data_IF_208267267915
#
_entry.id   IF_208267267915
#
_cell.length_a   1.000
_cell.length_b   1.000
_cell.length_c   1.000
_cell.angle_alpha   90.00
_cell.angle_beta   90.00
_cell.angle_gamma   90.00
#
_symmetry.space_group_name_H-M   'P 1'
#
loop_
_entity.id
_entity.type
_entity.pdbx_description
1 polymer ?
#
# COMPACT_ATOMS: atom_id res chain seq x y z
N UNK A 1 -36.25 10.04 7.26
CA UNK A 1 -35.86 9.32 7.58
C UNK A 1 -34.75 9.31 6.12
N UNK A 2 -33.99 10.08 6.24
CA UNK A 2 -32.65 10.13 5.78
C UNK A 2 -32.11 8.62 5.06
N UNK A 3 -32.35 8.35 4.04
CA UNK A 3 -31.33 6.88 3.08
C UNK A 3 -29.96 7.76 3.25
N UNK A 4 -29.32 7.69 4.31
CA UNK A 4 -27.83 7.70 4.30
C UNK A 4 -27.32 6.02 4.30
N UNK A 5 -27.47 5.74 3.19
CA UNK A 5 -26.33 4.39 3.08
C UNK A 5 -25.68 5.09 1.98
N UNK A 6 -24.14 5.16 2.52
CA UNK A 6 -23.17 5.76 1.65
C UNK A 6 -23.14 4.83 0.55
N UNK A 7 -23.42 4.80 -0.75
CA UNK A 7 -23.10 3.85 -1.70
C UNK A 7 -21.18 3.88 -2.23
N UNK A 8 -21.24 3.10 -1.64
CA UNK A 8 -19.35 2.61 -1.86
C UNK A 8 -19.79 2.25 -3.38
N UNK A 9 -18.99 3.13 -4.64
CA UNK A 9 -18.89 3.02 -6.16
C UNK A 9 -18.08 1.95 -6.13
N UNK A 10 -17.18 1.33 -4.97
CA UNK A 10 -16.53 0.47 -5.56
C UNK A 10 -16.31 -1.03 -4.37
N UNK A 11 -17.66 -1.63 -4.13
CA UNK A 11 -17.58 -2.78 -3.52
C UNK A 11 -16.98 -4.12 -4.61
N UNK A 12 -17.41 -4.29 -5.93
CA UNK A 12 -17.06 -5.06 -6.64
C UNK A 12 -15.06 -4.69 -6.49
N UNK A 13 -14.46 -3.98 -6.29
CA UNK A 13 -13.21 -4.00 -5.93
C UNK A 13 -12.94 -3.93 -4.90
N UNK A 14 -13.10 -3.57 -4.26
CA UNK A 14 -13.01 -4.03 -2.55
C UNK A 14 -13.36 -6.01 -2.17
N UNK A 15 -14.27 -6.66 -2.86
CA UNK A 15 -14.80 -8.24 -2.97
C UNK A 15 -13.44 -8.82 -3.84
N UNK A 16 -12.99 -8.17 -4.75
CA UNK A 16 -12.31 -8.83 -5.41
C UNK A 16 -10.46 -8.41 -4.70
N UNK A 17 -10.51 -7.36 -4.46
CA UNK A 17 -9.22 -7.65 -3.55
C UNK A 17 -8.77 -8.05 -2.09
N UNK A 18 -10.41 -8.68 -1.55
CA UNK A 18 -10.41 -9.82 -0.63
C UNK A 18 -10.26 -11.05 -0.51
N UNK A 19 -10.72 -11.38 -1.73
CA UNK A 19 -10.53 -12.81 -2.61
C UNK A 19 -9.21 -12.88 -2.91
N UNK A 20 -8.42 -11.79 -3.05
CA UNK A 20 -7.05 -11.99 -3.63
C UNK A 20 -5.81 -11.48 -2.19
N UNK A 21 -5.85 -11.10 -1.40
CA UNK A 21 -5.24 -10.87 -0.60
C UNK A 21 -4.27 -11.70 0.18
N UNK A 22 -4.80 -12.91 0.48
CA UNK A 22 -3.73 -13.85 0.87
C UNK A 22 -2.51 -14.15 -0.16
N UNK A 23 -3.19 -14.75 -1.34
CA UNK A 23 -2.69 -14.59 -2.72
C UNK A 23 -1.79 -13.87 -2.89
N UNK A 24 -1.67 -11.94 -3.13
CA UNK A 24 -0.93 -11.29 -2.83
C UNK A 24 0.27 -11.27 -1.98
N UNK A 25 -0.57 -11.30 -0.53
CA UNK A 25 0.52 -11.35 0.76
C UNK A 25 1.93 -12.51 0.79
N UNK A 26 1.13 -13.83 0.22
CA UNK A 26 2.43 -14.77 -0.49
C UNK A 26 3.25 -14.32 -1.07
N UNK A 27 2.61 -13.96 -3.04
CA UNK A 27 3.74 -13.44 -3.40
C UNK A 27 4.21 -12.63 -3.43
N UNK A 28 4.23 -11.72 -2.99
CA UNK A 28 4.98 -10.04 -2.40
C UNK A 28 5.59 -10.33 -1.28
N UNK A 29 5.31 -11.03 0.12
CA UNK A 29 5.92 -11.13 0.94
C UNK A 29 6.75 -10.07 1.40
N UNK A 30 7.84 -9.86 2.63
CA UNK A 30 8.43 -8.68 3.10
C UNK A 30 9.15 -8.26 2.02
N UNK A 31 9.70 -9.00 1.01
CA UNK A 31 10.97 -8.64 0.38
C UNK A 31 10.06 -8.26 -1.54
N UNK A 32 9.21 -7.90 -1.42
CA UNK A 32 8.57 -7.90 -2.89
C UNK A 32 9.07 -8.72 -3.97
N UNK A 33 8.15 -8.44 -5.02
CA UNK A 33 8.79 -9.25 -6.25
C UNK A 33 10.04 -8.92 -7.14
N UNK A 34 10.49 -9.57 -8.01
CA UNK A 34 10.87 -8.77 -8.96
C UNK A 34 10.40 -7.61 -9.92
N UNK A 35 9.22 -7.41 -10.36
CA UNK A 35 8.92 -6.66 -10.64
C UNK A 35 8.85 -4.56 -9.44
N UNK A 36 8.69 -5.24 -8.85
CA UNK A 36 8.60 -3.95 -7.54
C UNK A 36 10.46 -3.62 -7.20
N UNK A 37 11.01 -4.98 -7.21
CA UNK A 37 12.83 -4.66 -6.63
C UNK A 37 13.49 -4.21 -7.58
N UNK A 38 13.18 -4.40 -9.49
CA UNK A 38 14.03 -4.27 -10.32
C UNK A 38 13.71 -2.93 -10.78
N UNK A 39 12.07 -2.90 -11.06
CA UNK A 39 11.84 -1.35 -12.14
C UNK A 39 11.05 -0.39 -10.71
N UNK A 40 10.02 -1.17 -9.99
CA UNK A 40 9.80 0.63 -9.47
C UNK A 40 10.13 0.90 -8.35
N UNK A 41 10.73 0.21 -7.41
CA UNK A 41 10.95 0.61 -6.47
C UNK A 41 12.06 1.83 -6.27
N UNK A 42 13.29 1.18 -7.41
CA UNK A 42 14.54 2.02 -7.35
C UNK A 42 14.36 3.34 -8.27
N UNK A 43 12.94 3.22 -8.65
CA UNK A 43 12.82 4.90 -9.55
C UNK A 43 12.14 5.68 -8.60
N UNK A 44 11.05 5.04 -8.44
CA UNK A 44 9.85 5.66 -6.59
C UNK A 44 10.93 6.17 -5.61
N UNK A 45 12.19 5.43 -5.40
CA UNK A 45 12.46 5.81 -4.18
C UNK A 45 13.84 7.09 -4.53
N UNK A 46 14.39 7.09 -5.66
CA UNK A 46 14.52 8.21 -6.09
C UNK A 46 14.07 9.67 -6.49
N UNK A 47 12.03 9.21 -6.84
CA UNK A 47 11.67 10.43 -7.00
C UNK A 47 11.38 11.12 -5.69
N UNK A 48 10.88 10.10 -4.51
CA UNK A 48 10.16 10.93 -3.42
C UNK A 48 11.65 11.62 -2.73
N UNK A 49 12.96 11.32 -3.01
CA UNK A 49 13.98 11.85 -2.60
C UNK A 49 14.11 11.91 -1.22
N UNK A 50 13.22 11.11 0.22
CA UNK A 50 12.81 10.95 1.17
C UNK A 50 14.11 11.47 2.45
N UNK A 51 13.79 12.39 3.02
CA UNK A 51 14.68 12.55 4.29
C UNK A 51 13.92 11.92 5.31
N UNK A 52 14.67 11.32 6.37
CA UNK A 52 14.62 10.91 7.65
C UNK A 52 13.77 12.24 8.27
N UNK A 53 12.80 11.45 9.26
CA UNK A 53 11.93 12.71 9.93
C UNK A 53 10.51 13.05 9.15
N UNK A 54 10.75 12.68 8.02
CA UNK A 54 9.60 12.92 7.23
C UNK A 54 8.14 12.33 6.98
N UNK A 55 6.89 12.76 6.74
CA UNK A 55 5.64 11.80 7.50
C UNK A 55 5.28 11.99 5.89
N UNK A 56 5.41 10.50 5.77
CA UNK A 56 4.32 10.13 4.34
C UNK A 56 2.77 9.52 4.67
N UNK A 57 2.13 9.06 3.60
CA UNK A 57 1.00 8.70 3.59
C UNK A 57 0.81 7.98 2.14
N UNK A 58 0.77 6.44 2.63
CA UNK A 58 0.53 5.16 2.38
C UNK A 58 -1.01 4.97 1.97
N UNK A 59 -1.24 5.17 0.71
CA UNK A 59 -2.98 5.57 0.42
C UNK A 59 -3.11 4.31 -0.25
N UNK A 60 -3.77 2.88 0.03
CA UNK A 60 -3.87 1.50 -0.07
C UNK A 60 -3.08 0.65 -0.62
N UNK A 61 -1.94 0.75 1.38
CA UNK A 61 -0.47 0.49 1.28
C UNK A 61 -0.70 -1.20 0.75
N UNK A 62 -2.00 -2.33 1.13
CA UNK A 62 -2.04 -3.34 1.25
C UNK A 62 -1.43 -4.06 2.19
N UNK A 63 -0.48 -5.37 1.94
CA UNK A 63 0.11 -6.05 3.11
C UNK A 63 1.14 -4.85 3.66
N UNK A 64 1.73 -3.55 3.11
CA UNK A 64 2.78 -2.27 3.45
C UNK A 64 4.00 -2.80 3.09
N UNK A 65 4.48 -3.54 2.20
CA UNK A 65 5.87 -3.53 1.54
C UNK A 65 6.03 -2.18 1.47
N UNK A 66 5.42 -1.31 1.01
CA UNK A 66 5.89 0.28 0.63
C UNK A 66 5.92 1.16 2.11
N UNK A 67 5.25 0.96 2.99
CA UNK A 67 5.19 1.78 4.03
C UNK A 67 6.31 0.91 5.02
N UNK A 68 6.31 0.27 4.78
CA UNK A 68 7.83 -0.58 5.52
C UNK A 68 9.20 0.04 4.96
N UNK A 69 9.55 -0.16 3.92
CA UNK A 69 11.01 0.45 3.39
C UNK A 69 10.65 1.60 3.17
N UNK A 70 9.71 2.21 3.52
CA UNK A 70 9.37 4.32 3.89
C UNK A 70 9.78 4.14 5.05
N UNK A 71 9.62 3.60 6.17
CA UNK A 71 10.06 3.67 7.54
C UNK A 71 11.24 2.95 8.30
N UNK A 72 11.93 2.54 7.28
CA UNK A 72 13.42 1.60 6.69
C UNK A 72 14.67 3.11 6.32
N UNK A 73 13.72 3.70 5.84
CA UNK A 73 14.17 4.96 5.04
C UNK A 73 14.61 6.20 6.01
N UNK A 74 13.70 5.87 7.32
CA UNK A 74 13.37 7.14 8.24
C UNK A 74 12.02 7.43 8.28
N UNK A 75 11.45 7.89 7.82
CA UNK A 75 9.73 8.58 7.84
C UNK A 75 9.12 7.63 8.83
N UNK A 76 7.77 8.50 9.13
CA UNK A 76 7.13 8.56 9.84
C UNK A 76 5.77 8.29 8.80
N UNK A 77 5.57 6.77 8.96
CA UNK A 77 4.36 6.32 7.83
C UNK A 77 3.09 6.26 8.33
N UNK A 78 1.87 6.59 8.27
CA UNK A 78 0.67 5.89 8.06
C UNK A 78 0.07 5.66 6.72
N UNK A 79 -0.04 4.03 6.76
CA UNK A 79 -0.70 3.09 5.69
C UNK A 79 -2.07 3.08 6.11
N UNK A 80 -2.82 3.29 5.06
CA UNK A 80 -4.57 2.41 5.11
C UNK A 80 -4.66 1.76 3.62
N UNK A 81 -5.40 0.80 3.84
CA UNK A 81 -6.05 -0.10 3.48
C UNK A 81 -7.33 -0.20 3.68
N UNK A 82 -8.60 -0.23 2.48
CA UNK A 82 -9.36 -0.54 2.78
C UNK A 82 -9.72 -1.92 2.89
N UNK A 83 -9.38 -2.85 2.20
CA UNK A 83 -8.78 -4.21 2.13
C UNK A 83 -8.60 -5.00 3.41
N UNK A 84 -8.84 -6.11 4.47
CA UNK A 84 -9.36 -6.44 5.71
C UNK A 84 -8.24 -8.06 5.55
#
# INVERSE_FOLDING_TARGET
>A
MTDENPVWHNEAARRAWEANAAHWDDYMGEAGNDFVNLLIWPRLARLLELQPGERVLDAACGNGLYALRLAEMGATVVGFDFST
#
